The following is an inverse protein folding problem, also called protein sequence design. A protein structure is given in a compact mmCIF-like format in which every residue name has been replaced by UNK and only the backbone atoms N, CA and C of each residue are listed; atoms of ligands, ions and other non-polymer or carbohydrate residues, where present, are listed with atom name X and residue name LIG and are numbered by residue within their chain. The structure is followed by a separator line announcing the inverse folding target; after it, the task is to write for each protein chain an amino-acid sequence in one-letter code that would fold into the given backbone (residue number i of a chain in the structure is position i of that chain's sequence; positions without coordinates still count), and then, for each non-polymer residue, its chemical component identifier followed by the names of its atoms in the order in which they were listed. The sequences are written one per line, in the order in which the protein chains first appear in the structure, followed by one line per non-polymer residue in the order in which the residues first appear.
data_IF_859214909024
#
_entry.id   IF_859214909024
#
_cell.length_a   1.000
_cell.length_b   1.000
_cell.length_c   1.000
_cell.angle_alpha   90.00
_cell.angle_beta   90.00
_cell.angle_gamma   90.00
#
_symmetry.space_group_name_H-M   'P 1'
#
loop_
_entity.id
_entity.type
_entity.pdbx_description
1 polymer ?
#
# COMPACT_ATOMS: atom_id res chain seq x y z
N UNK A 1 -30.13 -1.89 9.45
CA UNK A 1 -29.43 -3.29 9.22
C UNK A 1 -29.30 -3.38 8.00
N UNK A 2 -27.69 -2.92 8.16
CA UNK A 2 -26.35 -3.11 7.15
C UNK A 2 -25.32 -2.50 7.96
N UNK A 3 -24.78 -3.17 8.55
CA UNK A 3 -23.65 -2.74 9.76
C UNK A 3 -23.06 -4.29 9.90
N UNK A 4 -23.24 -5.24 9.36
CA UNK A 4 -22.61 -6.60 9.82
C UNK A 4 -21.79 -6.87 9.04
N UNK A 5 -21.97 -6.79 7.70
CA UNK A 5 -21.22 -7.10 6.40
C UNK A 5 -19.51 -6.86 6.59
N UNK A 6 -19.70 -5.55 6.96
CA UNK A 6 -17.33 -5.12 6.55
C UNK A 6 -17.12 -6.07 7.73
N UNK A 7 -17.19 -6.31 9.18
CA UNK A 7 -16.95 -6.76 10.31
C UNK A 7 -16.54 -8.13 9.96
N UNK A 8 -17.56 -8.61 9.04
CA UNK A 8 -16.51 -10.40 9.31
C UNK A 8 -15.69 -10.32 7.48
N UNK A 9 -15.48 -9.04 6.92
CA UNK A 9 -14.18 -9.40 6.11
C UNK A 9 -13.13 -9.02 6.60
N UNK A 10 -13.16 -8.40 7.44
CA UNK A 10 -12.22 -7.53 7.97
C UNK A 10 -11.48 -9.18 9.11
N UNK A 11 -12.09 -9.48 9.63
CA UNK A 11 -11.89 -10.48 10.91
C UNK A 11 -11.76 -11.72 9.89
N UNK A 12 -12.42 -12.12 9.13
CA UNK A 12 -11.89 -13.48 8.31
C UNK A 12 -10.58 -13.47 7.50
N UNK A 13 -10.03 -12.15 7.00
CA UNK A 13 -8.67 -11.54 6.45
C UNK A 13 -7.58 -12.34 7.93
N UNK A 14 -7.95 -11.87 9.20
CA UNK A 14 -6.86 -11.97 10.52
C UNK A 14 -7.40 -13.63 11.51
N UNK A 15 -8.40 -14.04 11.04
CA UNK A 15 -8.87 -15.40 11.96
C UNK A 15 -8.24 -16.30 11.05
N UNK A 16 -7.66 -16.30 9.90
CA UNK A 16 -7.08 -17.71 9.36
C UNK A 16 -6.03 -18.26 10.27
N UNK A 17 -5.29 -17.92 10.62
CA UNK A 17 -4.21 -18.02 11.82
C UNK A 17 -4.43 -19.03 12.87
N UNK A 18 -5.60 -19.74 13.58
CA UNK A 18 -5.40 -20.46 14.71
C UNK A 18 -5.72 -22.07 14.02
N UNK A 19 -5.23 -22.58 14.47
CA UNK A 19 -5.12 -24.27 14.17
C UNK A 19 -5.75 -25.01 14.94
N UNK A 20 -6.52 -25.84 14.63
CA UNK A 20 -7.13 -26.76 15.54
C UNK A 20 -8.56 -26.57 15.81
N UNK A 21 -9.76 -27.81 15.48
CA UNK A 21 -9.79 -28.93 15.04
C UNK A 21 -10.82 -29.05 14.09
N UNK A 22 -10.76 -30.11 12.93
CA UNK A 22 -11.81 -30.73 12.80
C UNK A 22 -13.65 -30.07 11.93
N UNK A 23 -13.28 -30.02 10.84
CA UNK A 23 -14.57 -30.15 10.04
C UNK A 23 -14.69 -30.07 8.38
N UNK A 24 -14.88 -30.66 7.77
CA UNK A 24 -14.79 -31.02 6.06
C UNK A 24 -15.79 -29.61 5.54
N UNK A 25 -15.36 -28.62 4.69
CA UNK A 25 -16.14 -28.80 3.33
C UNK A 25 -15.39 -28.32 2.24
N UNK A 26 -15.09 -28.98 1.23
CA UNK A 26 -14.70 -28.46 -0.21
C UNK A 26 -15.58 -27.36 -0.54
N UNK A 27 -14.69 -26.65 -1.74
CA UNK A 27 -15.76 -25.60 -2.37
C UNK A 27 -15.68 -24.50 -2.47
N UNK A 28 -14.68 -23.36 -1.96
CA UNK A 28 -14.91 -22.28 -3.09
C UNK A 28 -13.76 -22.01 -4.04
N UNK A 29 -13.72 -22.86 -5.03
CA UNK A 29 -12.49 -22.65 -6.02
C UNK A 29 -12.41 -20.96 -6.49
N UNK A 30 -11.51 -20.18 -6.07
CA UNK A 30 -10.93 -18.98 -6.76
C UNK A 30 -9.29 -18.77 -6.69
N UNK A 31 -8.94 -19.71 -7.96
CA UNK A 31 -7.24 -19.98 -8.12
C UNK A 31 -6.99 -18.32 -8.75
N UNK A 32 -6.03 -18.40 -7.77
CA UNK A 32 -5.10 -17.03 -8.13
C UNK A 32 -3.48 -18.24 -8.00
N UNK A 33 -2.44 -18.14 -8.73
CA UNK A 33 -1.73 -19.01 -9.52
C UNK A 33 -0.87 -19.64 -8.30
N UNK A 34 -0.27 -20.58 -7.85
CA UNK A 34 0.72 -20.89 -6.99
C UNK A 34 1.73 -20.98 -8.02
N UNK A 35 2.64 -19.78 -8.69
CA UNK A 35 3.99 -19.85 -9.24
C UNK A 35 4.35 -19.07 -8.61
N UNK A 36 5.56 -19.08 -7.49
CA UNK A 36 6.66 -18.99 -7.62
C UNK A 36 7.22 -19.40 -6.07
N UNK A 37 7.00 -20.66 -5.80
CA UNK A 37 8.14 -21.45 -4.44
C UNK A 37 8.12 -22.55 -4.71
N UNK A 38 9.23 -22.39 -6.31
CA UNK A 38 10.05 -23.72 -6.57
C UNK A 38 11.61 -23.70 -6.07
N UNK A 39 11.60 -24.13 -4.74
CA UNK A 39 13.05 -24.15 -4.24
C UNK A 39 13.04 -25.64 -3.38
N UNK A 40 13.69 -26.65 -4.14
CA UNK A 40 13.58 -28.01 -3.39
C UNK A 40 14.16 -27.43 -1.43
N UNK A 41 13.44 -28.25 -0.85
CA UNK A 41 14.17 -28.31 0.39
C UNK A 41 13.49 -29.33 0.97
N UNK A 42 14.56 -31.37 0.63
CA UNK A 42 14.01 -32.14 1.80
C UNK A 42 14.49 -31.69 3.11
N UNK A 43 13.63 -31.92 4.09
CA UNK A 43 14.06 -31.71 5.11
C UNK A 43 12.69 -31.63 6.57
N UNK A 44 12.29 -32.73 7.28
CA UNK A 44 11.37 -32.37 7.89
C UNK A 44 11.53 -32.01 9.45
N UNK A 45 11.16 -31.14 10.12
CA UNK A 45 10.43 -30.20 11.02
C UNK A 45 11.39 -29.22 11.19
N UNK A 46 11.20 -27.73 10.49
CA UNK A 46 11.52 -26.74 10.58
C UNK A 46 10.55 -26.28 11.48
N UNK A 47 10.83 -26.26 12.66
CA UNK A 47 10.17 -25.01 13.62
C UNK A 47 9.61 -23.24 13.05
N UNK A 48 8.90 -23.72 12.17
CA UNK A 48 8.41 -21.85 11.72
C UNK A 48 8.60 -21.14 12.03
N UNK A 49 9.85 -20.42 12.68
CA UNK A 49 10.19 -19.21 13.12
C UNK A 49 9.16 -18.24 12.00
N UNK A 50 8.23 -17.64 12.01
CA UNK A 50 7.27 -17.00 11.57
C UNK A 50 8.13 -16.07 11.03
N UNK A 51 8.50 -15.95 9.41
CA UNK A 51 9.01 -14.86 8.87
C UNK A 51 8.57 -13.36 9.27
N UNK A 52 9.45 -12.46 9.62
CA UNK A 52 8.63 -11.23 9.75
C UNK A 52 7.62 -10.55 8.45
N UNK A 53 6.68 -11.32 8.74
CA UNK A 53 5.69 -10.84 7.40
C UNK A 53 4.90 -9.59 7.97
N UNK A 54 5.11 -8.77 7.28
CA UNK A 54 4.30 -7.35 7.14
C UNK A 54 3.06 -7.40 6.32
N UNK A 55 2.11 -6.82 6.90
CA UNK A 55 0.44 -6.84 6.09
C UNK A 55 0.20 -5.05 6.59
N UNK A 56 0.10 -4.14 4.89
CA UNK A 56 -0.21 -3.40 4.77
C UNK A 56 -2.16 -3.54 4.85
N UNK A 57 -2.82 -2.11 5.01
CA UNK A 57 -4.04 -2.24 4.44
C UNK A 57 -4.42 -0.62 3.88
N UNK A 58 -4.66 -1.24 2.44
CA UNK A 58 -5.18 0.25 1.72
C UNK A 58 -6.20 1.00 1.83
N UNK A 59 -6.21 2.53 2.03
CA UNK A 59 -6.95 3.28 2.62
C UNK A 59 -8.01 4.00 1.83
N UNK A 60 -8.44 3.30 0.70
CA UNK A 60 -9.02 4.46 -0.53
C UNK A 60 -10.29 4.81 -0.83
N UNK A 61 -11.43 4.64 -0.02
CA UNK A 61 -12.82 4.86 0.27
C UNK A 61 -13.20 5.66 1.08
N UNK A 62 -14.80 6.10 0.83
CA UNK A 62 -14.78 7.36 2.11
C UNK A 62 -14.80 6.36 3.44
N UNK A 63 -15.88 5.04 3.14
CA UNK A 63 -16.31 4.30 4.33
C UNK A 63 -15.33 3.78 4.91
N UNK A 64 -13.88 3.65 4.29
CA UNK A 64 -12.12 3.04 5.02
C UNK A 64 -11.68 4.37 5.86
N UNK A 65 -12.40 5.70 5.43
CA UNK A 65 -12.01 6.77 5.80
C UNK A 65 -12.46 6.92 7.33
N UNK A 66 -13.97 6.67 6.87
CA UNK A 66 -14.52 6.67 8.30
C UNK A 66 -14.50 5.94 9.39
N UNK A 67 -14.16 4.38 8.80
CA UNK A 67 -13.34 3.26 10.19
C UNK A 67 -12.25 3.41 10.48
N UNK A 68 -11.40 4.58 10.05
CA UNK A 68 -10.34 4.46 9.68
C UNK A 68 -9.44 3.85 11.23
N UNK A 69 -9.58 4.37 11.97
CA UNK A 69 -9.59 4.20 13.37
C UNK A 69 -10.42 2.71 13.82
N UNK A 70 -10.77 2.52 13.93
CA UNK A 70 -10.97 0.96 13.64
C UNK A 70 -10.12 0.23 13.13
N UNK A 71 -9.72 0.35 11.39
CA UNK A 71 -8.90 -0.40 11.17
C UNK A 71 -7.33 -0.55 11.42
N UNK A 72 -6.91 0.42 11.99
CA UNK A 72 -5.46 1.33 12.59
C UNK A 72 -5.25 -0.23 13.64
N UNK A 73 -6.44 -0.36 14.71
CA UNK A 73 -6.02 -1.36 15.68
C UNK A 73 -6.48 -2.80 15.35
N UNK A 74 -7.10 -2.93 14.02
CA UNK A 74 -6.96 -4.19 13.90
C UNK A 74 -6.05 -5.12 13.79
N UNK A 75 -5.55 -6.35 14.88
CA UNK A 75 -5.01 -7.00 15.31
C UNK A 75 -4.18 -7.71 13.41
N UNK A 76 -2.83 -7.52 13.37
CA UNK A 76 -2.05 -8.04 12.02
C UNK A 76 -2.08 -6.76 10.77
N UNK A 77 -2.54 -5.55 11.46
CA UNK A 77 -2.05 -4.61 10.25
C UNK A 77 -1.01 -3.58 10.90
N UNK A 78 0.12 -3.75 10.36
CA UNK A 78 1.43 -3.21 10.67
C UNK A 78 1.11 -1.84 9.74
N UNK A 79 1.13 -1.35 8.56
CA UNK A 79 1.39 -0.50 7.95
C UNK A 79 -0.15 -0.25 7.11
N UNK A 80 -0.77 1.67 7.32
CA UNK A 80 -1.92 1.83 6.76
C UNK A 80 -1.12 2.57 5.60
N UNK A 81 -1.65 2.22 4.49
CA UNK A 81 -1.25 2.53 3.20
C UNK A 81 -2.24 3.51 2.22
N UNK A 82 -2.27 4.79 1.43
CA UNK A 82 -2.61 5.52 1.11
C UNK A 82 -2.82 5.83 -0.03
N UNK A 83 -3.29 5.41 -1.32
CA UNK A 83 -3.33 5.62 -2.83
C UNK A 83 -4.49 7.24 -2.92
N UNK A 84 -3.25 8.68 -3.10
CA UNK A 84 -4.44 9.86 -3.08
C UNK A 84 -5.08 9.75 -4.60
N UNK A 85 -4.63 9.12 -5.52
CA UNK A 85 -5.30 9.09 -6.62
C UNK A 85 -6.78 8.50 -6.70
N UNK A 86 -6.83 7.27 -5.57
CA UNK A 86 -8.07 6.13 -5.65
C UNK A 86 -8.45 7.10 -4.32
N UNK A 87 -8.55 7.81 -4.10
CA UNK A 87 -8.94 8.29 -2.68
C UNK A 87 -9.74 9.44 -2.80
N UNK A 88 -9.19 9.92 -4.12
CA UNK A 88 -10.21 11.42 -4.24
C UNK A 88 -11.34 11.29 -5.05
N UNK A 89 -11.09 9.91 -5.94
CA UNK A 89 -11.65 9.08 -7.40
C UNK A 89 -13.09 8.65 -6.33
N UNK A 90 -12.76 8.18 -5.33
CA UNK A 90 -14.06 7.16 -4.51
C UNK A 90 -14.61 8.60 -3.45
N UNK A 91 -13.80 9.00 -3.03
CA UNK A 91 -14.67 10.27 -2.05
C UNK A 91 -15.54 11.59 -3.10
N UNK A 92 -15.35 11.34 -4.60
CA UNK A 92 -15.48 12.19 -5.49
C UNK A 92 -15.30 13.65 -5.06
N UNK A 93 -14.07 14.06 -5.07
CA UNK A 93 -13.83 15.58 -4.87
C UNK A 93 -12.21 15.40 -5.80
N UNK A 94 -12.42 16.60 -5.93
CA UNK A 94 -10.89 17.08 -6.64
C UNK A 94 -9.28 16.96 -6.03
N UNK A 95 -8.37 16.82 -6.62
CA UNK A 95 -7.27 15.84 -6.49
C UNK A 95 -6.95 17.18 -5.82
N UNK A 96 -6.14 17.00 -4.12
CA UNK A 96 -5.62 18.15 -3.88
C UNK A 96 -6.17 19.29 -3.42
N UNK A 97 -7.69 18.71 -3.11
CA UNK A 97 -8.64 19.77 -2.49
C UNK A 97 -8.57 19.73 -0.51
N UNK A 98 -9.20 20.63 0.03
CA UNK A 98 -9.12 20.47 1.40
C UNK A 98 -9.48 19.22 2.01
N UNK A 99 -10.66 18.60 1.14
CA UNK A 99 -11.21 17.89 1.43
C UNK A 99 -10.67 16.23 1.45
N UNK A 100 -9.97 16.29 0.23
CA UNK A 100 -8.89 15.48 -0.07
C UNK A 100 -7.58 15.86 0.56
N UNK A 101 -7.46 16.46 1.34
CA UNK A 101 -6.18 17.10 1.88
C UNK A 101 -6.33 16.09 3.56
N UNK A 102 -7.99 16.74 4.03
CA UNK A 102 -7.78 16.34 5.18
C UNK A 102 -8.31 14.88 5.77
N UNK A 103 -8.51 14.20 4.33
CA UNK A 103 -8.65 13.00 4.67
C UNK A 103 -7.23 12.05 4.71
N UNK A 104 -6.45 12.27 4.08
CA UNK A 104 -5.10 11.84 4.27
C UNK A 104 -4.40 12.22 5.38
N UNK A 105 -4.71 13.55 6.33
CA UNK A 105 -4.29 13.81 7.34
C UNK A 105 -5.03 13.06 8.17
N UNK A 106 -6.23 12.68 8.19
CA UNK A 106 -7.12 11.53 9.53
C UNK A 106 -6.42 10.36 9.45
N UNK A 107 -6.11 10.01 8.09
CA UNK A 107 -5.42 8.38 8.20
C UNK A 107 -4.25 8.09 8.35
N UNK A 108 -2.98 9.60 8.69
CA UNK A 108 -1.98 9.60 9.03
C UNK A 108 -1.85 9.94 10.98
N UNK A 109 -2.88 10.48 11.43
CA UNK A 109 -3.14 10.97 12.59
C UNK A 109 -3.72 9.33 12.70
N UNK A 110 -4.47 7.95 12.34
CA UNK A 110 -5.08 7.13 12.64
C UNK A 110 -4.21 6.14 12.72
N UNK A 111 -3.10 5.98 12.04
CA UNK A 111 -2.27 5.55 12.27
C UNK A 111 -0.61 5.86 12.92
N UNK A 112 -0.76 7.03 13.59
CA UNK A 112 0.05 7.40 14.32
C UNK A 112 -0.29 7.26 15.83
N UNK A 113 -1.77 7.46 15.94
CA UNK A 113 -2.45 7.17 17.76
C UNK A 113 -2.29 5.56 17.75
N UNK A 114 -2.67 4.59 16.30
CA UNK A 114 -2.51 3.27 16.39
C UNK A 114 -1.02 2.54 16.60
N UNK A 115 -0.54 3.44 16.86
CA UNK A 115 1.02 3.06 16.59
C UNK A 115 1.32 2.09 15.25
N UNK A 116 0.92 2.08 14.88
CA UNK A 116 1.26 1.82 13.22
C UNK A 116 2.04 2.40 11.95
N UNK A 117 2.48 1.88 11.03
CA UNK A 117 3.28 2.66 10.26
C UNK A 117 2.50 3.37 8.66
N UNK A 118 2.90 4.81 8.60
CA UNK A 118 1.77 5.49 7.55
C UNK A 118 2.89 5.06 6.05
N UNK A 119 2.14 4.83 5.11
CA UNK A 119 2.86 5.06 3.69
C UNK A 119 1.39 5.95 2.64
N UNK A 120 2.41 5.86 1.97
CA UNK A 120 1.41 7.41 0.88
C UNK A 120 2.31 7.04 -0.72
N UNK A 121 1.33 6.72 -1.62
CA UNK A 121 2.04 7.02 -3.19
C UNK A 121 2.04 8.41 -3.46
N UNK A 122 3.16 8.50 -3.83
CA UNK A 122 3.34 9.86 -4.87
C UNK A 122 4.38 9.68 -6.12
N UNK A 123 4.11 10.28 -7.20
CA UNK A 123 4.75 10.34 -8.05
C UNK A 123 6.46 11.68 -8.33
N UNK A 124 6.38 12.20 -7.63
CA UNK A 124 7.64 12.93 -7.63
C UNK A 124 8.24 13.21 -5.88
N UNK A 125 9.52 13.39 -5.80
CA UNK A 125 10.56 13.36 -4.57
C UNK A 125 10.08 14.60 -3.82
N UNK A 126 9.55 15.70 -4.64
CA UNK A 126 9.56 16.75 -3.43
C UNK A 126 7.91 16.68 -2.65
N UNK A 127 6.98 16.32 -3.29
CA UNK A 127 6.10 15.70 -2.68
C UNK A 127 5.95 14.42 -1.48
N UNK A 128 6.69 13.85 -2.51
CA UNK A 128 7.57 12.17 -1.08
C UNK A 128 7.55 13.23 0.44
N UNK A 129 9.16 13.91 -0.11
CA UNK A 129 9.54 14.28 0.91
C UNK A 129 9.03 15.22 1.83
N UNK A 130 7.96 16.31 1.30
CA UNK A 130 6.63 16.78 2.26
C UNK A 130 5.83 16.16 2.79
N UNK A 131 5.86 14.56 2.63
CA UNK A 131 4.91 13.61 2.94
C UNK A 131 5.82 13.16 4.19
N UNK A 132 7.02 12.82 4.19
CA UNK A 132 7.85 12.16 4.88
C UNK A 132 8.02 13.24 6.41
N UNK A 133 8.10 14.42 5.74
CA UNK A 133 8.07 15.83 6.73
C UNK A 133 6.78 15.99 7.69
N UNK A 134 5.74 15.31 7.28
CA UNK A 134 5.01 15.32 8.27
C UNK A 134 4.13 14.15 8.69
N UNK A 135 4.81 13.04 8.75
CA UNK A 135 5.25 12.14 9.26
C UNK A 135 5.08 10.79 8.91
N UNK A 136 4.91 10.56 7.61
CA UNK A 136 4.73 9.32 6.97
C UNK A 136 6.17 9.00 6.93
N UNK A 137 6.31 7.22 7.38
CA UNK A 137 7.20 6.15 7.50
C UNK A 137 7.76 6.19 6.17
N UNK A 138 7.11 5.81 5.10
CA UNK A 138 6.90 5.53 4.09
C UNK A 138 6.43 6.30 2.84
N UNK A 139 7.19 6.89 2.08
CA UNK A 139 6.72 7.29 0.70
C UNK A 139 7.15 7.25 -0.91
N UNK A 140 6.56 6.57 -1.85
CA UNK A 140 6.82 6.28 -3.40
C UNK A 140 7.22 7.43 -3.60
N UNK A 141 8.12 7.65 -4.37
CA UNK A 141 9.53 8.35 -5.33
C UNK A 141 8.75 8.92 -6.52
N UNK A 142 8.53 7.55 -7.27
CA UNK A 142 8.08 7.51 -8.59
C UNK A 142 7.36 5.54 -9.15
N UNK A 143 6.94 5.83 -10.38
CA UNK A 143 7.31 4.33 -10.66
C UNK A 143 8.33 4.02 -11.98
N UNK A 144 8.69 2.95 -12.07
CA UNK A 144 9.80 2.50 -12.93
C UNK A 144 9.14 2.64 -14.67
N UNK A 145 7.57 2.60 -14.77
CA UNK A 145 7.50 3.34 -16.47
C UNK A 145 7.33 4.87 -16.57
N UNK A 146 6.72 5.73 -15.26
CA UNK A 146 7.23 6.96 -15.14
C UNK A 146 8.69 6.96 -15.45
N UNK A 147 9.71 6.75 -14.68
CA UNK A 147 11.06 6.55 -14.75
C UNK A 147 12.26 6.42 -16.44
N UNK A 148 11.74 5.34 -16.82
CA UNK A 148 11.93 5.09 -17.70
C UNK A 148 11.71 5.54 -18.81
N UNK A 149 9.95 6.16 -18.93
CA UNK A 149 9.75 6.91 -19.85
C UNK A 149 10.14 8.45 -19.72
N UNK A 150 10.43 9.20 -18.58
CA UNK A 150 11.19 10.67 -18.45
C UNK A 150 12.67 10.26 -19.20
N UNK A 151 13.37 9.44 -18.75
CA UNK A 151 14.79 9.22 -19.44
C UNK A 151 14.72 8.92 -20.75
N UNK A 152 13.83 8.19 -21.94
CA UNK A 152 13.52 8.06 -22.89
C UNK A 152 13.21 9.78 -23.40
N UNK A 153 12.35 10.52 -23.03
CA UNK A 153 11.89 11.64 -23.45
C UNK A 153 12.98 12.56 -23.39
N UNK A 154 14.18 12.67 -22.19
CA UNK A 154 15.12 13.72 -22.01
C UNK A 154 16.08 13.10 -22.98
N UNK A 155 16.71 12.03 -23.10
CA UNK A 155 18.00 11.41 -24.32
C UNK A 155 16.99 11.90 -25.78
N UNK A 156 15.79 11.18 -26.03
CA UNK A 156 15.15 11.78 -27.77
C UNK A 156 15.50 13.70 -27.58
N UNK A 157 15.22 14.33 -26.63
CA UNK A 157 14.94 15.84 -26.78
C UNK A 157 16.52 16.08 -26.70
N UNK A 158 17.21 15.76 -26.35
CA UNK A 158 18.59 16.17 -26.63
C UNK A 158 19.35 15.56 -28.01
N UNK A 159 18.77 14.63 -28.25
CA UNK A 159 18.79 14.15 -29.86
C UNK A 159 18.14 15.25 -31.14
N UNK A 160 17.29 15.78 -30.63
CA UNK A 160 16.59 17.06 -31.57
C UNK A 160 17.54 18.01 -31.20
N UNK A 161 18.76 17.86 -30.73
CA UNK A 161 19.59 19.85 -30.23
C UNK A 161 18.53 20.66 -29.40
N UNK A 162 17.31 19.99 -28.69
CA UNK A 162 17.17 20.77 -27.26
C UNK A 162 18.02 20.68 -25.95
N UNK A 163 18.79 21.90 -25.99
CA UNK A 163 19.73 21.51 -24.97
C UNK A 163 19.22 21.98 -23.32
N UNK A 164 19.85 20.56 -23.17
CA UNK A 164 19.86 20.19 -21.77
C UNK A 164 21.39 20.05 -21.18
N UNK A 165 21.81 21.02 -20.50
CA UNK A 165 23.20 21.54 -19.84
C UNK A 165 23.39 20.17 -19.41
N UNK A 166 24.99 19.38 -20.40
CA UNK A 166 25.94 18.36 -19.71
C UNK A 166 26.37 18.08 -18.36
N UNK A 167 25.73 16.91 -17.60
CA UNK A 167 26.13 16.45 -16.62
C UNK A 167 26.49 15.15 -16.77
N UNK A 168 27.71 15.13 -16.58
CA UNK A 168 27.85 13.85 -16.63
C UNK A 168 28.12 12.17 -17.67
N UNK A 169 29.39 11.73 -17.82
CA UNK A 169 28.80 10.55 -18.45
C UNK A 169 28.86 9.34 -17.32
N UNK A 170 27.67 8.61 -17.36
CA UNK A 170 27.72 7.36 -16.26
C UNK A 170 27.73 6.48 -17.49
N UNK A 171 29.47 6.44 -17.89
CA UNK A 171 30.48 5.30 -18.01
C UNK A 171 31.40 5.95 -18.17
#
# INVERSE_FOLDING_TARGET
MSSTNTLFRATRAASSNSASTHLSAAEATGRCSPHTRSGYRTGTTQEMRTPISWSSCRIESREGIENVEEIAYVEGVDVLFIGPFDLCKFMNVPFGSEEHEAAIQRVLQAAMTAGKGAAIFRSDGETANKRLGQGFDMASTCTDAAAVIAQFRREYQAARGSTTSKSGSVY
#
